data_IF_722940791456
#
_entry.id   IF_722940791456
#
_cell.length_a   1.000
_cell.length_b   1.000
_cell.length_c   1.000
_cell.angle_alpha   90.00
_cell.angle_beta   90.00
_cell.angle_gamma   90.00
#
_symmetry.space_group_name_H-M   'P 1'
#
loop_
_entity.id
_entity.type
_entity.pdbx_description
1 polymer ?
#
# COMPACT_ATOMS: atom_id res chain seq x y z
N UNK A 1 4.78 20.97 -1.51
CA UNK A 1 3.47 20.79 -1.59
C UNK A 1 3.20 20.64 -0.02
N UNK A 2 2.25 21.64 0.47
CA UNK A 2 1.50 21.65 1.53
C UNK A 2 0.88 20.97 1.66
N UNK A 3 0.56 20.03 2.66
CA UNK A 3 -0.37 19.12 2.61
C UNK A 3 -1.60 19.44 3.65
N UNK A 4 -2.06 20.81 3.66
CA UNK A 4 -3.39 21.44 3.93
C UNK A 4 -4.04 21.62 2.89
N UNK A 5 -5.29 20.66 3.51
CA UNK A 5 -6.42 20.36 2.49
C UNK A 5 -6.57 18.79 1.73
N UNK A 6 -5.80 18.67 2.39
CA UNK A 6 -5.35 16.50 2.15
C UNK A 6 -6.38 15.73 3.04
N UNK A 7 -7.14 14.55 3.09
CA UNK A 7 -7.54 13.59 3.72
C UNK A 7 -5.99 12.88 3.10
N UNK A 8 -5.32 12.30 4.11
CA UNK A 8 -3.79 11.39 3.43
C UNK A 8 -4.50 9.80 4.03
N UNK A 9 -4.43 9.24 2.93
CA UNK A 9 -5.27 8.08 2.72
C UNK A 9 -3.77 6.81 2.63
N UNK A 10 -3.25 6.16 3.00
CA UNK A 10 -2.21 5.54 3.14
C UNK A 10 -2.77 4.05 2.47
N UNK A 11 -2.06 3.33 1.65
CA UNK A 11 -2.24 2.11 1.28
C UNK A 11 -0.43 1.91 1.37
N UNK A 12 -0.28 1.10 2.75
CA UNK A 12 1.64 0.88 3.33
C UNK A 12 1.66 -0.43 3.31
N UNK A 13 1.96 -0.84 2.33
CA UNK A 13 2.60 -2.12 2.57
C UNK A 13 4.00 -2.82 3.55
N UNK A 14 3.36 -3.32 4.00
CA UNK A 14 3.78 -2.94 5.39
C UNK A 14 3.57 -1.64 6.81
N UNK A 15 2.68 -1.62 6.97
CA UNK A 15 2.03 -1.44 8.59
C UNK A 15 2.18 -0.63 9.52
N UNK A 16 3.66 -1.00 9.66
CA UNK A 16 4.12 -0.87 10.72
C UNK A 16 5.22 0.57 10.83
N UNK A 17 5.70 0.57 9.66
CA UNK A 17 6.63 1.46 9.49
C UNK A 17 6.30 3.35 9.44
N UNK A 18 5.71 2.84 8.15
CA UNK A 18 4.51 4.29 7.85
C UNK A 18 3.67 4.81 8.73
N UNK A 19 2.92 3.80 9.03
CA UNK A 19 2.02 4.28 10.43
C UNK A 19 2.54 4.41 11.23
N UNK A 20 3.95 4.20 11.78
CA UNK A 20 4.34 4.38 12.90
C UNK A 20 5.04 6.25 12.59
N UNK A 21 5.13 6.51 11.77
CA UNK A 21 5.92 7.91 11.35
C UNK A 21 5.10 8.90 10.81
N UNK A 22 3.72 8.71 10.36
CA UNK A 22 2.32 8.89 10.47
C UNK A 22 1.85 9.59 12.22
N UNK A 23 1.87 8.11 12.57
CA UNK A 23 1.45 8.29 14.16
C UNK A 23 2.87 9.59 14.94
N UNK A 24 3.26 9.34 14.96
CA UNK A 24 4.70 10.26 15.72
C UNK A 24 4.72 11.64 15.02
N UNK A 25 4.35 12.10 13.03
CA UNK A 25 4.09 13.17 13.04
C UNK A 25 2.59 14.15 13.67
N UNK A 26 1.72 13.01 13.81
CA UNK A 26 0.24 13.29 14.02
C UNK A 26 -0.45 13.93 12.91
N UNK A 27 0.09 13.03 11.97
CA UNK A 27 -1.07 12.98 10.62
C UNK A 27 -1.62 12.07 10.49
N UNK A 28 -3.48 12.57 10.67
CA UNK A 28 -4.43 11.68 10.73
C UNK A 28 -4.47 10.72 9.44
N UNK A 29 -5.02 9.25 9.63
CA UNK A 29 -4.22 8.64 8.65
C UNK A 29 -5.44 6.84 8.79
N UNK A 30 -5.81 6.46 7.12
CA UNK A 30 -6.66 5.36 7.23
C UNK A 30 -6.34 4.47 6.87
N UNK A 31 -6.14 2.81 7.20
CA UNK A 31 -5.62 1.84 7.09
C UNK A 31 -6.37 1.12 6.23
N UNK A 32 -5.86 0.49 5.07
CA UNK A 32 -6.82 -0.05 3.90
C UNK A 32 -5.97 -1.87 3.91
N UNK A 33 -6.81 -2.78 3.65
CA UNK A 33 -6.62 -4.29 3.67
C UNK A 33 -4.86 -4.83 3.61
N UNK A 34 -4.42 -3.84 2.52
CA UNK A 34 -3.10 -4.33 1.56
C UNK A 34 -1.89 -3.73 2.79
N UNK A 35 -2.30 -2.99 3.52
CA UNK A 35 -1.39 -2.36 4.59
C UNK A 35 -1.01 -3.63 5.40
N UNK A 36 -1.80 -4.75 5.60
CA UNK A 36 -1.80 -5.71 6.39
C UNK A 36 -0.84 -7.29 6.01
N UNK A 37 -0.59 -7.13 4.77
CA UNK A 37 -0.04 -8.10 3.82
C UNK A 37 0.85 -7.81 2.71
N UNK A 38 1.90 -8.69 3.06
CA UNK A 38 2.63 -8.67 2.01
C UNK A 38 3.45 -10.32 1.39
N UNK A 39 3.65 -9.94 0.20
CA UNK A 39 4.61 -11.31 -0.65
C UNK A 39 5.23 -12.08 0.70
N UNK A 40 5.30 -13.42 0.90
CA UNK A 40 5.95 -14.21 1.49
C UNK A 40 7.86 -13.82 1.08
N UNK A 41 7.95 -13.79 -0.36
CA UNK A 41 9.37 -12.99 -0.70
C UNK A 41 9.46 -11.97 -0.92
N UNK A 42 9.23 -10.64 0.08
CA UNK A 42 9.09 -9.62 0.50
C UNK A 42 10.40 -8.69 0.20
N UNK A 43 11.47 -9.22 -0.29
CA UNK A 43 12.48 -8.50 -0.09
C UNK A 43 12.68 -8.66 -2.07
N UNK A 44 12.20 -9.63 -2.70
CA UNK A 44 12.28 -9.62 -4.30
C UNK A 44 10.77 -9.82 -4.78
N UNK A 45 9.89 -9.58 -4.14
CA UNK A 45 8.91 -9.21 -4.45
C UNK A 45 7.66 -8.53 -4.02
N UNK A 46 6.39 -8.47 -4.52
CA UNK A 46 5.32 -7.17 -4.35
C UNK A 46 4.18 -8.05 -4.35
N UNK A 47 3.09 -7.98 -3.78
CA UNK A 47 1.89 -8.29 -3.83
C UNK A 47 0.77 -7.11 -4.86
N UNK A 48 1.77 -6.52 -5.56
CA UNK A 48 0.93 -4.71 -6.48
C UNK A 48 0.23 -5.65 -7.78
N UNK A 49 0.43 -6.79 -7.81
CA UNK A 49 -0.46 -7.44 -9.35
C UNK A 49 -1.97 -7.60 -8.94
N UNK A 50 -1.78 -8.22 -7.37
CA UNK A 50 -2.91 -8.74 -6.62
C UNK A 50 -4.04 -7.74 -6.43
N UNK A 51 -3.14 -6.49 -5.98
CA UNK A 51 -3.93 -5.44 -5.82
C UNK A 51 -4.37 -4.64 -6.76
N UNK A 52 -3.72 -4.20 -7.49
CA UNK A 52 -4.30 -3.12 -8.73
C UNK A 52 -5.38 -4.26 -9.60
N UNK A 53 -5.22 -5.98 -9.69
CA UNK A 53 -6.14 -6.59 -10.16
C UNK A 53 -7.52 -6.62 -9.47
N UNK A 54 -7.65 -6.26 -8.02
CA UNK A 54 -8.71 -6.29 -7.40
C UNK A 54 -9.42 -5.39 -7.05
N UNK A 55 -8.41 -4.01 -6.86
CA UNK A 55 -9.31 -2.70 -7.03
C UNK A 55 -9.80 -2.44 -8.30
N UNK A 56 -9.19 -3.26 -9.33
CA UNK A 56 -9.98 -2.71 -10.94
C UNK A 56 -11.27 -3.87 -10.54
N UNK A 57 -10.99 -4.69 -10.91
CA UNK A 57 -12.38 -5.63 -10.82
C UNK A 57 -13.67 -5.28 -10.10
N UNK A 58 -12.95 -4.73 -8.66
CA UNK A 58 -13.74 -4.09 -8.18
C UNK A 58 -15.08 -2.50 -8.48
N UNK A 59 -13.63 -2.08 -9.11
CA UNK A 59 -14.23 -0.36 -9.96
C UNK A 59 -15.26 -0.71 -10.81
N UNK A 60 -14.67 -1.62 -12.10
CA UNK A 60 -15.73 -2.10 -13.06
C UNK A 60 -17.03 -2.86 -12.83
N UNK A 61 -16.78 -2.93 -11.27
CA UNK A 61 -18.42 -3.15 -11.42
C UNK A 61 -18.77 -4.21 -11.12
N UNK A 62 -17.90 -5.87 -11.20
CA UNK A 62 -17.85 -7.16 -11.53
C UNK A 62 -18.37 -7.65 -10.35
N UNK A 63 -17.59 -7.15 -9.45
CA UNK A 63 -17.17 -8.51 -7.87
C UNK A 63 -17.70 -7.91 -6.86
N UNK A 64 -18.60 -8.65 -5.96
CA UNK A 64 -18.60 -8.26 -4.31
C UNK A 64 -17.31 -8.06 -3.64
N UNK A 65 -17.24 -7.23 -3.02
CA UNK A 65 -16.13 -7.06 -1.90
C UNK A 65 -15.76 -8.18 -0.91
N UNK A 66 -16.68 -9.29 -0.56
CA UNK A 66 -16.47 -10.45 0.38
C UNK A 66 -15.55 -11.61 -0.83
N UNK A 67 -16.61 -11.14 -1.63
CA UNK A 67 -15.67 -12.67 -3.00
C UNK A 67 -14.18 -12.26 -3.54
N UNK A 68 -14.03 -11.08 -3.56
CA UNK A 68 -12.61 -10.70 -3.69
C UNK A 68 -11.45 -10.61 -2.56
N UNK A 69 -12.15 -10.39 -1.32
CA UNK A 69 -11.38 -10.09 -0.55
C UNK A 69 -10.95 -11.76 0.34
N UNK A 70 -12.32 -12.76 -0.07
CA UNK A 70 -12.06 -14.23 0.75
C UNK A 70 -10.77 -14.64 -0.77
N UNK A 71 -11.00 -14.43 -2.12
CA UNK A 71 -10.10 -15.15 -2.94
C UNK A 71 -8.59 -14.57 -2.55
N UNK A 72 -8.37 -13.19 -2.18
CA UNK A 72 -6.93 -12.31 -1.70
C UNK A 72 -6.48 -13.02 -0.71
N UNK A 73 -7.34 -13.51 0.20
CA UNK A 73 -7.05 -13.76 2.06
C UNK A 73 -6.46 -16.30 1.74
N UNK A 74 -7.58 -16.17 0.58
CA UNK A 74 -7.22 -17.66 0.16
C UNK A 74 -8.29 -18.60 1.81
N UNK A 75 -8.35 -19.43 1.28
CA UNK A 75 -9.60 -20.24 2.11
C UNK A 75 -8.66 -21.19 3.73
N UNK A 76 -7.45 -20.62 3.08
CA UNK A 76 -6.61 -21.53 4.70
C UNK A 76 -5.60 -20.73 4.91
N UNK A 77 -4.84 -20.06 6.19
CA UNK A 77 -3.71 -19.49 6.26
C UNK A 77 -2.87 -20.56 7.23
N UNK A 78 -1.84 -21.17 6.78
CA UNK A 78 -1.11 -21.49 7.02
C UNK A 78 -0.32 -21.05 8.17
N UNK A 79 0.28 -21.70 9.57
CA UNK A 79 0.94 -21.20 10.93
C UNK A 79 -0.26 -19.92 11.55
N UNK A 80 -1.32 -19.79 10.85
CA UNK A 80 -2.60 -18.45 11.22
C UNK A 80 -1.89 -17.44 10.85
N UNK A 81 -0.79 -17.30 9.63
CA UNK A 81 -0.49 -15.72 8.96
C UNK A 81 -0.16 -16.18 7.34
N UNK A 82 -0.34 -17.39 6.63
CA UNK A 82 0.66 -17.48 5.35
C UNK A 82 -0.31 -17.85 4.71
N UNK A 83 -0.76 -16.91 3.59
CA UNK A 83 -2.02 -18.00 2.00
C UNK A 83 -0.83 -17.90 1.03
N UNK A 84 -0.62 -19.60 1.40
CA UNK A 84 0.51 -19.90 -0.35
C UNK A 84 -0.13 -20.13 -1.47
N UNK A 85 -1.68 -20.09 -2.04
CA UNK A 85 -2.26 -19.87 -3.30
C UNK A 85 -1.58 -18.27 -3.62
N UNK A 86 -1.61 -17.55 -2.68
CA UNK A 86 -1.52 -16.09 -3.76
C UNK A 86 0.05 -15.51 -2.88
N UNK A 87 0.71 -16.14 -2.36
CA UNK A 87 2.41 -16.14 -1.74
C UNK A 87 1.85 -15.13 -0.72
N UNK A 88 1.38 -15.07 0.08
CA UNK A 88 0.87 -13.64 0.78
C UNK A 88 1.02 -13.98 2.44
N UNK A 89 1.69 -13.52 3.18
CA UNK A 89 1.59 -13.36 4.68
C UNK A 89 0.82 -12.19 5.34
N UNK A 90 -0.04 -12.67 6.52
CA UNK A 90 -0.69 -11.46 7.18
C UNK A 90 -0.09 -11.11 8.46
N UNK A 91 1.06 -10.77 8.78
CA UNK A 91 1.70 -10.93 9.73
C UNK A 91 0.96 -10.23 10.95
N UNK A 92 0.17 -9.44 11.16
CA UNK A 92 -0.98 -9.00 11.87
C UNK A 92 -2.03 -9.65 12.85
N UNK A 93 -2.43 -10.65 12.14
CA UNK A 93 -3.94 -11.60 11.75
C UNK A 93 -3.27 -13.39 12.34
N UNK A 94 -1.86 -13.38 13.06
CA UNK A 94 -1.71 -14.86 13.58
C UNK A 94 -2.77 -14.38 14.80
N UNK A 95 -2.81 -15.80 14.78
CA UNK A 95 -4.28 -16.56 15.80
C UNK A 95 -5.44 -15.80 15.85
N UNK A 96 -5.87 -15.16 14.80
CA UNK A 96 -7.31 -14.68 14.76
C UNK A 96 -8.02 -15.80 14.09
N UNK A 97 -9.51 -16.09 14.04
CA UNK A 97 -10.45 -16.97 13.46
C UNK A 97 -10.29 -16.56 12.12
N UNK A 98 -10.57 -16.93 11.10
CA UNK A 98 -10.17 -16.88 9.46
C UNK A 98 -11.50 -15.89 8.79
N UNK A 99 -12.84 -16.01 9.84
CA UNK A 99 -13.78 -15.54 9.36
C UNK A 99 -13.70 -14.13 10.35
N UNK A 100 -12.98 -13.73 11.51
CA UNK A 100 -12.45 -12.59 11.82
C UNK A 100 -11.69 -11.99 10.87
N UNK A 101 -10.49 -12.60 10.40
CA UNK A 101 -9.75 -11.76 9.17
C UNK A 101 -10.40 -11.31 8.06
N UNK A 102 -11.74 -12.41 7.14
CA UNK A 102 -12.00 -11.86 6.41
C UNK A 102 -12.93 -10.30 6.54
N UNK A 103 -13.83 -10.29 7.60
CA UNK A 103 -14.72 -9.29 7.79
C UNK A 103 -13.81 -7.88 8.33
N UNK A 104 -12.65 -8.42 9.26
CA UNK A 104 -12.01 -6.86 8.66
C UNK A 104 -11.39 -6.62 7.43
N UNK A 105 -10.80 -7.56 7.08
CA UNK A 105 -10.46 -6.89 5.39
C UNK A 105 -11.86 -6.27 3.86
N UNK A 106 -12.88 -6.93 4.55
CA UNK A 106 -13.85 -6.57 3.82
C UNK A 106 -14.31 -4.77 4.10
N UNK A 107 -13.88 -4.68 5.51
CA UNK A 107 -14.72 -3.22 5.93
C UNK A 107 -13.66 -2.49 5.32
N UNK A 108 -12.12 -3.01 5.54
CA UNK A 108 -11.25 -2.06 4.92
C UNK A 108 -11.25 -1.89 3.60
N UNK A 109 -11.89 -2.68 2.93
CA UNK A 109 -11.79 -2.87 1.47
C UNK A 109 -12.73 -1.37 0.75
N UNK A 110 -14.07 -1.98 1.36
CA UNK A 110 -15.00 -1.09 1.27
C UNK A 110 -14.57 0.13 1.07
N UNK A 111 -13.80 0.36 2.75
CA UNK A 111 -13.74 1.80 2.84
C UNK A 111 -12.09 2.82 2.11
N UNK A 112 -11.79 1.86 1.29
CA UNK A 112 -10.99 2.29 0.59
C UNK A 112 -11.27 2.40 -1.15
N UNK A 113 -12.62 1.67 -1.10
CA UNK A 113 -12.99 2.03 -2.92
C UNK A 113 -14.18 3.60 -1.99
N UNK A 114 -14.83 3.41 -0.82
CA UNK A 114 -14.76 4.80 -0.50
C UNK A 114 -14.49 5.95 -0.90
N UNK A 115 -13.20 5.86 -0.64
CA UNK A 115 -12.13 6.66 -0.58
C UNK A 115 -11.75 7.34 -1.79
N UNK A 116 -11.27 6.42 -2.89
CA UNK A 116 -11.26 5.68 -4.00
C UNK A 116 -12.05 6.94 -4.94
N UNK A 117 -13.37 6.64 -4.73
CA UNK A 117 -14.76 7.01 -5.43
C UNK A 117 -15.03 8.17 -4.79
N UNK A 118 -14.29 8.89 -3.36
CA UNK A 118 -14.80 9.97 -3.04
C UNK A 118 -14.68 11.51 -3.35
N UNK A 119 -14.73 12.88 -3.81
CA UNK A 119 -14.22 13.82 -4.06
C UNK A 119 -13.09 14.52 -2.89
N UNK A 120 -13.14 13.72 -1.80
CA UNK A 120 -11.97 14.27 -0.92
C UNK A 120 -10.54 13.77 -1.62
N UNK A 121 -9.91 14.99 -1.36
CA UNK A 121 -8.26 14.64 -1.94
C UNK A 121 -7.57 13.53 -1.02
N UNK A 122 -7.12 12.53 -1.78
CA UNK A 122 -6.46 11.29 -1.26
C UNK A 122 -5.13 11.25 -1.70
N UNK A 123 -3.65 11.14 -0.35
CA UNK A 123 -2.51 10.73 -0.37
C UNK A 123 -2.29 9.61 -0.38
N UNK A 124 -2.20 8.44 -1.28
CA UNK A 124 -1.74 6.58 -0.93
C UNK A 124 -0.24 7.12 -1.26
N UNK A 125 0.30 5.79 -0.81
CA UNK A 125 1.71 5.98 -0.03
C UNK A 125 2.19 4.57 -0.38
N UNK A 126 2.67 3.71 -1.18
CA UNK A 126 3.21 2.96 -1.74
C UNK A 126 4.60 2.91 -1.16
N UNK A 127 5.12 1.77 -0.64
CA UNK A 127 6.42 1.55 0.22
C UNK A 127 7.12 0.54 -1.09
N UNK A 128 7.69 0.19 -1.13
CA UNK A 128 8.93 -0.96 -1.41
C UNK A 128 10.40 -0.73 -1.29
N UNK A 129 10.96 -1.71 -0.46
CA UNK A 129 12.57 -1.68 -0.34
C UNK A 129 13.23 -1.93 -1.37
N UNK A 130 13.12 -3.32 -1.94
CA UNK A 130 14.18 -3.18 -2.98
C UNK A 130 13.49 -4.25 -3.95
N UNK A 131 12.36 -5.17 -3.67
CA UNK A 131 11.36 -5.50 -5.07
C UNK A 131 11.45 -4.88 -6.58
N UNK A 132 11.79 -5.41 -7.48
CA UNK A 132 11.32 -4.79 -8.65
C UNK A 132 9.49 -4.35 -9.15
N UNK A 133 9.60 -3.36 -9.33
CA UNK A 133 8.35 -2.92 -9.76
C UNK A 133 7.76 -2.43 -11.28
N UNK A 134 6.84 -3.36 -11.39
CA UNK A 134 6.39 -2.63 -12.94
C UNK A 134 6.06 -1.38 -13.48
N UNK A 135 6.84 -0.54 -13.97
CA UNK A 135 6.26 1.13 -14.51
C UNK A 135 4.50 1.00 -14.78
N UNK A 136 4.42 0.13 -15.81
CA UNK A 136 3.10 -0.27 -16.18
C UNK A 136 1.89 -0.37 -14.99
N UNK A 137 2.39 -1.57 -14.05
CA UNK A 137 1.60 -0.96 -13.23
C UNK A 137 1.24 -0.12 -12.28
N UNK A 138 2.21 0.41 -11.95
CA UNK A 138 2.17 1.99 -11.29
C UNK A 138 1.62 2.89 -12.17
N UNK A 139 1.54 3.03 -13.63
CA UNK A 139 0.93 3.69 -14.10
C UNK A 139 -0.99 3.42 -13.94
N UNK A 140 -0.98 1.71 -14.22
CA UNK A 140 -2.19 1.83 -14.24
C UNK A 140 -2.75 1.80 -12.65
N UNK A 141 -2.32 1.46 -11.78
CA UNK A 141 -2.71 2.13 -10.37
C UNK A 141 -3.09 3.55 -10.26
N UNK A 142 -2.46 4.73 -10.98
CA UNK A 142 -2.11 5.73 -10.77
C UNK A 142 -3.71 6.54 -11.71
N UNK A 143 -3.43 5.54 -12.89
CA UNK A 143 -4.81 5.93 -14.46
C UNK A 143 -6.30 5.80 -13.30
N UNK A 144 -6.00 4.28 -12.79
CA UNK A 144 -7.13 4.45 -12.17
C UNK A 144 -7.97 5.42 -11.13
N UNK A 145 -6.91 5.75 -10.12
CA UNK A 145 -7.07 6.52 -9.07
C UNK A 145 -8.02 7.95 -9.52
N UNK A 146 -6.88 8.32 -10.48
CA UNK A 146 -7.25 9.67 -11.02
C UNK A 146 -8.38 9.66 -12.05
N UNK A 147 -9.04 8.24 -12.33
CA UNK A 147 -10.34 8.18 -13.17
C UNK A 147 -11.00 8.41 -12.57
N UNK A 148 -11.14 8.07 -10.98
CA UNK A 148 -12.26 8.18 -10.18
C UNK A 148 -11.78 9.27 -8.86
N UNK A 149 -10.83 10.23 -8.76
CA UNK A 149 -10.83 10.98 -7.89
C UNK A 149 -9.29 11.74 -8.73
N UNK A 150 -9.79 12.52 -9.42
CA UNK A 150 -8.42 13.61 -10.43
C UNK A 150 -7.74 14.26 -9.21
N UNK A 151 -7.62 14.72 -7.70
CA UNK A 151 -7.25 15.72 -6.62
C UNK A 151 -6.38 14.03 -6.19
N UNK A 152 -6.19 12.81 -6.56
CA UNK A 152 -5.40 11.78 -5.92
C UNK A 152 -4.25 11.99 -6.05
N UNK A 153 -2.83 11.76 -5.07
CA UNK A 153 -1.92 11.82 -5.47
C UNK A 153 -1.39 10.14 -5.03
N UNK A 154 -0.56 9.83 -5.53
CA UNK A 154 -0.08 8.92 -5.19
C UNK A 154 1.57 8.92 -5.07
N UNK A 155 2.30 8.45 -3.93
CA UNK A 155 3.61 9.03 -3.38
C UNK A 155 4.20 7.28 -3.18
N UNK A 156 5.52 7.23 -4.01
CA UNK A 156 6.59 6.22 -4.02
C UNK A 156 7.45 5.91 -3.14
N UNK A 157 7.66 5.25 -2.23
CA UNK A 157 9.19 5.56 -1.55
C UNK A 157 9.79 4.29 -1.90
N UNK A 158 10.60 4.17 -2.66
CA UNK A 158 11.12 2.73 -3.20
C UNK A 158 12.90 2.94 -2.93
N UNK A 159 13.20 1.23 -2.33
CA UNK A 159 14.57 1.56 -2.53
C UNK A 159 15.94 0.97 -3.35
N UNK A 160 14.96 0.95 -4.99
CA UNK A 160 15.85 0.50 -5.95
C UNK A 160 15.14 1.65 -6.62
N UNK A 161 16.68 2.46 -7.64
CA UNK A 161 16.41 4.02 -8.34
C UNK A 161 15.39 3.01 -9.80
N UNK A 162 14.26 4.27 -9.93
CA UNK A 162 13.54 4.08 -11.27
C UNK A 162 13.65 5.12 -11.71
N UNK A 163 14.36 5.80 -12.83
CA UNK A 163 14.51 6.98 -13.23
C UNK A 163 13.21 7.66 -13.94
N UNK A 164 12.32 6.78 -14.09
CA UNK A 164 10.87 7.09 -15.02
C UNK A 164 9.95 7.13 -14.57
N UNK A 165 9.73 7.23 -13.10
CA UNK A 165 8.48 7.26 -12.17
C UNK A 165 8.24 8.80 -12.15
N UNK A 166 9.00 9.88 -11.76
CA UNK A 166 8.90 11.37 -12.47
C UNK A 166 8.07 11.51 -13.71
N UNK A 167 8.13 10.95 -14.65
CA UNK A 167 7.38 11.30 -16.12
C UNK A 167 6.28 10.77 -16.27
N UNK A 168 6.09 9.82 -15.87
CA UNK A 168 4.69 9.06 -15.60
C UNK A 168 3.06 9.42 -15.29
N UNK A 169 3.47 10.32 -14.33
CA UNK A 169 2.21 11.34 -14.44
C UNK A 169 2.25 12.13 -13.41
N UNK A 170 1.98 13.32 -13.14
CA UNK A 170 2.12 14.32 -12.28
C UNK A 170 0.85 13.90 -10.96
N UNK A 171 0.29 13.07 -10.61
CA UNK A 171 0.03 12.54 -9.56
C UNK A 171 0.59 11.81 -8.78
N UNK A 172 2.19 11.00 -9.51
CA UNK A 172 2.77 10.66 -8.84
C UNK A 172 3.86 11.48 -8.01
N UNK A 173 4.14 11.07 -6.85
CA UNK A 173 5.21 11.89 -6.63
C UNK A 173 6.71 10.55 -5.81
N UNK A 174 7.73 10.29 -6.71
CA UNK A 174 8.37 9.05 -6.40
C UNK A 174 9.67 10.27 -5.86
N UNK A 175 10.15 9.17 -4.94
CA UNK A 175 11.53 9.43 -3.71
C UNK A 175 12.04 7.99 -3.78
N UNK A 176 13.16 7.86 -4.14
CA UNK A 176 13.81 7.22 -4.27
C UNK A 176 14.83 7.02 -2.39
N UNK A 177 14.99 6.04 -1.73
CA UNK A 177 15.84 5.95 -0.50
C UNK A 177 16.63 4.54 -0.46
N UNK A 178 17.87 4.88 -1.30
CA UNK A 178 18.42 3.64 -1.49
C UNK A 178 18.51 2.39 -0.39
N UNK A 179 18.34 0.94 -0.24
CA UNK A 179 17.95 0.07 0.45
C UNK A 179 18.99 -1.18 0.26
N UNK A 180 20.00 -1.47 1.34
CA UNK A 180 20.54 -2.55 1.34
C UNK A 180 20.31 -3.53 1.89
N UNK A 181 19.97 -4.24 0.79
CA UNK A 181 19.70 -5.90 1.13
C UNK A 181 19.69 -6.44 1.98
N UNK A 182 21.35 -6.54 2.17
CA UNK A 182 22.12 -7.05 2.86
C UNK A 182 22.18 -6.78 4.89
N UNK A 183 21.45 -5.27 5.23
CA UNK A 183 21.29 -5.47 6.43
C UNK A 183 19.96 -5.12 6.22
N UNK A 184 18.97 -6.52 5.77
CA UNK A 184 17.67 -6.48 6.33
C UNK A 184 16.83 -6.30 7.58
N UNK A 185 16.09 -5.02 8.00
CA UNK A 185 15.54 -5.14 8.92
C UNK A 185 16.23 -3.90 9.82
N UNK A 186 17.27 -3.75 9.98
CA UNK A 186 18.13 -2.71 10.43
C UNK A 186 18.22 -1.68 9.85
N UNK A 187 18.22 -1.88 8.48
CA UNK A 187 18.08 -0.62 7.64
C UNK A 187 16.62 -0.09 7.42
N UNK A 188 15.69 -0.39 7.78
CA UNK A 188 14.17 0.05 7.68
C UNK A 188 14.30 1.36 9.27
N UNK A 189 15.06 1.12 9.99
CA UNK A 189 15.13 2.20 11.12
C UNK A 189 16.17 2.99 11.01
N UNK A 190 17.19 2.66 10.00
CA UNK A 190 18.84 3.17 10.76
C UNK A 190 18.74 4.72 9.16
N UNK A 191 17.44 3.87 8.17
CA UNK A 191 18.10 4.69 7.06
C UNK A 191 16.56 5.35 6.38
N UNK A 192 15.79 4.43 6.28
CA UNK A 192 14.90 4.50 5.53
C UNK A 192 13.30 4.93 6.25
N UNK A 193 13.58 4.72 7.59
CA UNK A 193 12.51 5.51 8.71
C UNK A 193 12.60 7.30 8.61
N UNK A 194 13.96 6.94 9.02
CA UNK A 194 14.25 8.51 9.11
C UNK A 194 14.04 9.64 7.98
N UNK A 195 14.10 8.92 6.26
CA UNK A 195 14.58 9.33 5.29
C UNK A 195 12.78 9.96 4.95
N UNK A 196 12.48 8.80 5.50
CA UNK A 196 10.53 9.40 5.10
C UNK A 196 10.07 10.42 6.26
N UNK A 197 10.57 9.71 7.59
CA UNK A 197 9.42 11.29 8.32
C UNK A 197 10.35 12.44 7.61
N UNK A 198 11.58 12.95 7.50
CA UNK A 198 12.07 14.10 6.93
C UNK A 198 11.20 14.08 6.06
N UNK A 199 11.11 13.56 4.87
CA UNK A 199 10.20 14.29 3.73
C UNK A 199 8.76 14.52 4.47
N UNK A 200 8.22 13.45 5.36
CA UNK A 200 6.52 14.00 5.31
C UNK A 200 7.06 15.60 6.60
N UNK A 201 7.35 15.45 7.27
CA UNK A 201 7.95 16.94 8.21
C UNK A 201 8.32 18.50 6.57
N UNK A 202 8.63 17.85 5.72
CA UNK A 202 8.88 18.93 4.67
C UNK A 202 7.56 19.66 3.77
N UNK A 203 6.62 18.76 4.04
CA UNK A 203 5.50 18.58 3.08
C UNK A 203 4.20 18.53 4.31
N UNK A 204 4.28 18.87 5.60
CA UNK A 204 3.59 19.50 6.55
C UNK A 204 3.67 20.14 6.98
#
# INVERSE_FOLDING_TARGET
MKTSGFQIHYTTWRSLLTAAILRDLNIRKFSYPFDWCSSNSQLYDTNLDIIVDIIKRRLKGGENDRDLMVEMIGSNLENGELNKENNLIFPGDKNQALNEVYDKYIRRFERMIEHITSREKCLYIFVNRYADISDTKIKELSDMLLEYNSESKLILFLGKEHKHFNDISKSIIYKYIPYDPTQFYEYDYSHFRPAMTEYFKSIC
#
